data_IF_478406150186
#
_entry.id   IF_478406150186
#
_cell.length_a   1.000
_cell.length_b   1.000
_cell.length_c   1.000
_cell.angle_alpha   90.00
_cell.angle_beta   90.00
_cell.angle_gamma   90.00
#
_symmetry.space_group_name_H-M   'P 1'
#
loop_
_entity.id
_entity.type
_entity.pdbx_description
1 polymer ?
#
# COMPACT_ATOMS: atom_id res chain seq x y z
N UNK A 1 18.65 -62.98 40.04
CA UNK A 1 17.67 -63.35 41.25
C UNK A 1 16.53 -62.01 41.20
N UNK A 2 15.11 -62.53 40.24
CA UNK A 2 13.91 -62.32 40.93
C UNK A 2 14.07 -61.31 41.06
N UNK A 3 12.61 -60.68 40.41
CA UNK A 3 11.28 -61.35 40.18
C UNK A 3 9.92 -60.49 39.40
N UNK A 4 9.49 -60.51 38.35
CA UNK A 4 8.19 -60.51 37.44
C UNK A 4 6.95 -59.95 38.44
N UNK A 5 6.16 -58.92 38.09
CA UNK A 5 4.76 -58.99 38.23
C UNK A 5 4.02 -57.90 37.55
N UNK A 6 3.81 -57.86 36.40
CA UNK A 6 2.14 -58.07 35.91
C UNK A 6 1.24 -56.99 36.14
N UNK A 7 0.55 -56.84 35.27
CA UNK A 7 -0.12 -56.42 35.01
C UNK A 7 -1.79 -55.73 36.04
N UNK A 8 -2.25 -54.79 35.49
CA UNK A 8 -4.09 -54.52 35.60
C UNK A 8 -4.01 -52.90 34.09
N UNK A 9 -5.05 -54.28 33.37
CA UNK A 9 -5.81 -53.12 32.19
C UNK A 9 -6.98 -52.55 33.18
N UNK A 10 -7.12 -51.19 32.69
CA UNK A 10 -7.97 -50.34 32.95
C UNK A 10 -8.83 -49.70 31.65
N UNK A 11 -9.68 -50.40 31.24
CA UNK A 11 -10.11 -49.96 30.13
C UNK A 11 -10.73 -48.72 30.04
N UNK A 12 -10.74 -47.77 29.13
CA UNK A 12 -11.23 -46.35 29.17
C UNK A 12 -12.90 -46.09 28.96
N UNK A 13 -13.41 -45.55 30.28
CA UNK A 13 -14.84 -44.74 30.06
C UNK A 13 -15.17 -44.13 28.86
N UNK A 14 -16.18 -44.94 28.22
CA UNK A 14 -16.97 -44.36 26.91
C UNK A 14 -18.02 -43.10 27.38
N UNK A 15 -17.75 -42.70 27.56
CA UNK A 15 -19.25 -41.39 28.36
C UNK A 15 -18.13 -40.20 28.29
N UNK A 16 -17.52 -39.64 27.24
CA UNK A 16 -16.97 -38.49 26.99
C UNK A 16 -16.51 -38.00 26.03
N UNK A 17 -17.18 -38.31 24.74
CA UNK A 17 -17.26 -37.85 23.33
C UNK A 17 -18.29 -37.49 22.57
N UNK A 18 -18.53 -36.29 22.94
CA UNK A 18 -20.21 -35.62 21.96
C UNK A 18 -19.56 -34.38 22.98
N UNK A 19 -18.98 -33.43 22.19
CA UNK A 19 -18.72 -31.89 22.12
C UNK A 19 -18.43 -32.01 21.00
N UNK A 20 -19.80 -31.48 20.00
CA UNK A 20 -19.23 -31.27 18.64
C UNK A 20 -19.39 -30.02 18.30
N UNK A 21 -18.14 -29.96 17.90
CA UNK A 21 -17.91 -27.84 18.20
C UNK A 21 -18.53 -27.71 16.55
N UNK A 22 -19.56 -27.32 16.17
CA UNK A 22 -20.11 -27.08 14.56
C UNK A 22 -19.04 -26.09 14.28
N UNK A 23 -18.38 -26.70 13.66
CA UNK A 23 -17.62 -25.47 12.63
C UNK A 23 -18.53 -24.67 12.19
N UNK A 24 -18.62 -23.55 11.94
CA UNK A 24 -18.89 -22.42 11.30
C UNK A 24 -18.75 -22.55 9.74
N UNK A 25 -18.80 -22.83 8.73
CA UNK A 25 -18.50 -22.75 7.41
C UNK A 25 -18.86 -21.27 7.55
N UNK A 26 -18.02 -20.23 7.59
CA UNK A 26 -17.25 -19.12 7.25
C UNK A 26 -17.73 -19.30 5.41
N UNK A 27 -18.71 -19.00 5.29
CA UNK A 27 -18.97 -18.63 3.62
C UNK A 27 -18.72 -17.29 3.30
N UNK A 28 -17.42 -17.25 2.21
CA UNK A 28 -16.65 -16.71 1.82
C UNK A 28 -17.87 -16.24 0.55
N UNK A 29 -17.87 -15.31 0.55
CA UNK A 29 -19.09 -14.75 -0.43
C UNK A 29 -18.24 -14.95 -2.00
N UNK A 30 -18.61 -15.81 -2.45
CA UNK A 30 -17.99 -16.27 -4.20
C UNK A 30 -18.46 -14.99 -5.32
N UNK A 31 -17.94 -13.35 -4.59
CA UNK A 31 -18.04 -12.45 -5.60
C UNK A 31 -16.76 -11.77 -5.69
N UNK A 32 -15.88 -12.54 -6.06
CA UNK A 32 -14.61 -12.04 -6.94
C UNK A 32 -15.18 -11.43 -7.76
N UNK A 33 -15.48 -10.58 -8.25
CA UNK A 33 -15.58 -10.09 -9.56
C UNK A 33 -14.48 -9.80 -9.75
N UNK A 34 -14.25 -10.11 -11.30
CA UNK A 34 -12.69 -9.92 -12.07
C UNK A 34 -12.11 -8.74 -11.56
N UNK A 35 -10.95 -9.09 -10.90
CA UNK A 35 -10.62 -7.40 -10.29
C UNK A 35 -10.06 -6.56 -11.73
N UNK A 36 -11.02 -5.82 -11.47
CA UNK A 36 -10.74 -4.57 -12.68
C UNK A 36 -9.39 -4.03 -12.48
N UNK A 37 -8.56 -4.24 -13.23
CA UNK A 37 -7.41 -3.56 -13.58
C UNK A 37 -6.98 -1.96 -13.07
N UNK A 38 -6.48 -2.41 -12.00
CA UNK A 38 -6.17 -0.64 -11.32
C UNK A 38 -5.07 0.17 -12.39
N UNK A 39 -6.13 1.41 -11.89
CA UNK A 39 -4.98 2.38 -12.76
C UNK A 39 -4.00 2.85 -11.80
N UNK A 40 -2.83 3.03 -11.72
CA UNK A 40 -1.80 3.61 -11.08
C UNK A 40 -1.59 4.95 -11.83
N UNK A 41 -1.11 6.28 -10.72
CA UNK A 41 -0.06 7.13 -10.85
C UNK A 41 0.72 6.94 -9.74
N UNK A 42 1.90 7.01 -10.05
CA UNK A 42 3.18 7.29 -9.72
C UNK A 42 3.63 8.08 -9.82
N UNK A 43 4.87 8.30 -8.72
CA UNK A 43 5.34 10.07 -8.24
C UNK A 43 6.58 9.04 -7.65
N UNK A 44 8.08 9.79 -7.79
CA UNK A 44 9.21 9.87 -7.43
C UNK A 44 9.60 11.16 -7.17
N UNK A 45 10.00 11.42 -5.98
CA UNK A 45 9.82 12.75 -5.10
C UNK A 45 11.58 12.68 -4.68
N UNK A 46 12.13 14.09 -5.07
CA UNK A 46 13.34 14.22 -3.99
C UNK A 46 12.95 15.08 -2.54
N UNK A 47 12.89 14.75 -1.42
CA UNK A 47 12.11 15.90 -0.62
C UNK A 47 13.53 15.57 0.53
N UNK A 48 14.19 17.00 0.95
CA UNK A 48 15.45 17.37 2.04
C UNK A 48 14.58 16.79 3.26
N UNK A 49 15.75 16.16 3.94
CA UNK A 49 15.52 15.26 5.22
C UNK A 49 14.78 16.31 6.31
N UNK A 50 15.38 17.71 5.95
CA UNK A 50 14.80 18.35 7.13
C UNK A 50 13.26 18.53 7.33
N UNK A 51 12.69 18.47 5.87
CA UNK A 51 10.98 18.62 5.53
C UNK A 51 11.05 17.64 5.62
N UNK A 52 11.03 16.45 6.24
CA UNK A 52 10.43 15.12 6.44
C UNK A 52 8.76 15.28 7.18
N UNK A 53 9.02 16.01 8.05
CA UNK A 53 7.64 16.09 9.00
C UNK A 53 6.73 16.92 8.46
N UNK A 54 7.09 18.05 8.04
CA UNK A 54 6.70 18.92 6.99
C UNK A 54 5.51 17.82 5.58
N UNK A 55 6.47 17.65 4.61
CA UNK A 55 5.69 16.60 3.90
C UNK A 55 4.79 15.50 4.23
N UNK A 56 5.21 14.95 5.44
CA UNK A 56 4.40 14.19 6.33
C UNK A 56 3.23 14.34 6.10
N UNK A 57 2.60 16.10 6.53
CA UNK A 57 1.60 17.34 7.45
C UNK A 57 1.32 17.28 5.69
N UNK A 58 2.02 17.73 4.91
CA UNK A 58 1.54 18.11 3.59
C UNK A 58 1.00 16.94 2.69
N UNK A 59 1.16 15.71 2.54
CA UNK A 59 0.78 14.23 2.11
C UNK A 59 -0.99 14.33 2.75
N UNK A 60 -0.52 13.85 4.23
CA UNK A 60 -1.53 14.25 4.47
C UNK A 60 -3.20 14.89 4.34
N UNK A 61 -2.66 15.92 4.12
CA UNK A 61 -4.02 16.97 3.51
C UNK A 61 -4.25 17.44 2.27
N UNK A 62 -3.40 16.82 1.36
CA UNK A 62 -3.52 16.66 0.09
C UNK A 62 -3.67 15.42 -0.62
N UNK A 63 -3.05 14.40 -0.28
CA UNK A 63 -3.62 12.75 -0.44
C UNK A 63 -4.87 12.57 -0.48
N UNK A 64 -5.54 13.01 0.98
CA UNK A 64 -7.06 12.75 1.54
C UNK A 64 -8.00 13.37 0.49
N UNK A 65 -7.69 14.52 -0.76
CA UNK A 65 -8.14 15.01 -1.92
C UNK A 65 -8.42 13.65 -2.94
N UNK A 66 -7.45 13.06 -3.21
CA UNK A 66 -7.60 11.64 -4.27
C UNK A 66 -8.40 10.81 -3.75
N UNK A 67 -8.89 10.60 -2.48
CA UNK A 67 -9.26 9.37 -2.40
C UNK A 67 -10.67 10.06 -1.60
N UNK A 68 -11.24 11.41 -1.55
CA UNK A 68 -12.22 11.95 -1.69
C UNK A 68 -13.07 12.01 -3.42
N UNK A 69 -11.77 12.43 -4.25
CA UNK A 69 -12.06 12.14 -5.73
C UNK A 69 -12.43 10.41 -6.51
N UNK A 70 -12.10 9.69 -5.48
CA UNK A 70 -12.52 8.65 -5.89
C UNK A 70 -11.07 7.59 -6.00
N UNK A 71 -9.94 7.95 -5.67
CA UNK A 71 -8.94 6.74 -5.32
C UNK A 71 -9.34 5.87 -4.45
N UNK A 72 -8.83 4.73 -4.46
CA UNK A 72 -8.56 3.61 -3.87
C UNK A 72 -8.07 3.69 -2.69
N UNK A 73 -6.83 4.65 -2.69
CA UNK A 73 -5.89 4.85 -1.90
C UNK A 73 -4.92 5.34 -2.50
N UNK A 74 -3.97 6.12 -1.91
CA UNK A 74 -2.25 6.97 -1.54
C UNK A 74 -1.73 6.01 -0.93
N UNK A 75 -0.46 5.79 -1.30
CA UNK A 75 0.70 5.26 -0.29
C UNK A 75 2.03 6.31 -0.62
N UNK A 76 2.74 6.55 0.25
CA UNK A 76 3.55 7.47 0.44
C UNK A 76 5.00 6.79 1.41
N UNK A 77 5.91 6.32 0.76
CA UNK A 77 6.75 5.63 1.04
C UNK A 77 8.37 6.07 1.02
N UNK A 78 8.69 6.50 1.97
CA UNK A 78 9.89 7.18 2.50
C UNK A 78 11.05 6.18 2.13
N UNK A 79 12.22 6.52 1.04
CA UNK A 79 13.29 5.58 1.09
C UNK A 79 14.26 5.52 2.04
N UNK A 80 14.17 4.12 2.58
CA UNK A 80 15.22 3.84 3.32
C UNK A 80 16.41 2.76 2.72
N UNK A 81 16.27 1.72 1.72
CA UNK A 81 17.28 0.96 1.03
C UNK A 81 16.97 1.71 -0.30
N UNK A 82 17.70 2.42 -0.66
CA UNK A 82 18.01 3.03 -2.04
C UNK A 82 18.90 2.90 -2.29
N UNK A 83 19.61 2.07 -3.26
CA UNK A 83 21.12 1.44 -3.73
C UNK A 83 21.13 2.72 -5.13
N UNK A 84 22.91 2.81 -5.14
CA UNK A 84 22.99 3.37 -6.49
C UNK A 84 23.19 2.45 -7.56
N UNK A 85 22.35 2.84 -8.85
CA UNK A 85 22.44 2.28 -9.77
C UNK A 85 24.11 2.39 -10.86
N UNK A 86 24.17 1.69 -11.65
CA UNK A 86 25.10 1.88 -12.50
C UNK A 86 24.97 2.59 -13.86
N UNK A 87 24.23 2.77 -14.13
CA UNK A 87 23.34 3.53 -15.12
C UNK A 87 22.68 4.83 -14.56
N UNK A 88 21.38 4.39 -14.21
CA UNK A 88 20.31 4.99 -13.62
C UNK A 88 20.09 4.20 -12.25
N UNK A 89 19.48 5.43 -11.20
CA UNK A 89 18.70 5.08 -10.04
C UNK A 89 17.80 6.22 -9.51
N UNK A 90 17.01 5.88 -8.54
CA UNK A 90 16.13 6.52 -7.99
C UNK A 90 16.45 7.94 -7.79
N UNK A 91 17.81 8.30 -7.18
CA UNK A 91 18.10 9.73 -6.66
C UNK A 91 18.69 9.95 -8.05
N UNK A 92 19.08 9.36 -9.13
CA UNK A 92 19.80 10.41 -10.29
C UNK A 92 17.90 10.79 -11.16
N UNK A 93 17.35 9.55 -11.25
CA UNK A 93 16.42 10.15 -11.88
C UNK A 93 15.13 11.29 -11.96
N UNK A 94 15.62 11.67 -10.43
CA UNK A 94 14.92 13.16 -9.37
C UNK A 94 15.73 14.21 -9.35
N UNK A 95 17.11 13.99 -9.38
CA UNK A 95 18.64 15.03 -9.36
C UNK A 95 18.79 15.20 -7.59
N UNK A 96 18.04 14.22 -7.06
CA UNK A 96 17.90 14.18 -5.08
C UNK A 96 19.47 14.72 -5.26
N UNK A 97 19.65 15.50 -3.88
CA UNK A 97 21.00 16.19 -3.30
C UNK A 97 21.09 14.92 -2.05
N UNK A 98 22.90 15.44 -1.68
CA UNK A 98 23.15 14.75 -0.45
C UNK A 98 21.89 14.63 0.96
N UNK A 99 21.74 16.09 1.10
CA UNK A 99 20.58 15.97 2.25
C UNK A 99 19.56 15.74 1.95
N UNK A 100 18.59 15.15 0.63
CA UNK A 100 17.00 14.47 0.27
C UNK A 100 17.20 13.35 0.30
N UNK A 101 16.06 12.72 0.66
CA UNK A 101 15.46 11.19 0.29
C UNK A 101 14.96 11.18 -0.91
N UNK A 102 14.75 10.20 -1.16
CA UNK A 102 13.61 9.94 -2.26
C UNK A 102 12.53 9.66 -1.55
N UNK A 103 11.07 9.95 -2.15
CA UNK A 103 9.90 9.19 -1.88
C UNK A 103 9.67 8.35 -3.34
N UNK A 104 8.83 7.58 -3.02
CA UNK A 104 8.11 6.36 -4.09
C UNK A 104 6.75 6.77 -3.38
N UNK A 105 5.67 7.38 -4.63
CA UNK A 105 4.17 7.02 -3.67
C UNK A 105 3.58 6.65 -5.64
N UNK A 106 2.48 6.37 -5.08
CA UNK A 106 1.01 5.94 -5.76
C UNK A 106 -0.10 6.21 -5.12
N UNK A 107 -0.65 6.76 -6.49
CA UNK A 107 -2.60 6.68 -6.36
C UNK A 107 -3.14 6.11 -7.12
N UNK A 108 -3.61 5.09 -6.13
CA UNK A 108 -4.39 3.69 -7.08
C UNK A 108 -5.85 4.39 -7.27
N UNK A 109 -6.34 3.98 -8.58
CA UNK A 109 -7.84 4.03 -9.14
C UNK A 109 -8.95 2.70 -9.25
N UNK A 110 -9.78 2.70 -9.38
CA UNK A 110 -10.55 1.41 -10.13
C UNK A 110 -10.21 1.77 -11.42
N UNK A 111 -9.98 2.72 -12.36
CA UNK A 111 -9.94 2.26 -13.66
C UNK A 111 -9.37 4.08 -14.02
N UNK A 112 -8.63 4.04 -15.60
CA UNK A 112 -8.36 5.48 -16.00
C UNK A 112 -9.34 6.33 -15.91
N UNK A 113 -11.27 5.84 -16.15
CA UNK A 113 -12.01 6.60 -16.47
C UNK A 113 -12.17 7.58 -14.86
N UNK A 114 -12.66 6.97 -13.72
CA UNK A 114 -12.19 7.11 -12.59
C UNK A 114 -10.88 8.13 -11.98
N UNK A 115 -9.84 7.98 -12.76
CA UNK A 115 -8.53 8.69 -12.78
C UNK A 115 -8.96 10.10 -13.07
N UNK A 116 -9.32 10.07 -14.44
CA UNK A 116 -9.38 11.12 -15.41
C UNK A 116 -10.39 12.00 -14.65
N UNK A 117 -11.65 11.31 -13.98
CA UNK A 117 -12.52 12.38 -13.60
C UNK A 117 -12.53 12.98 -11.91
N UNK A 118 -11.44 12.15 -11.30
CA UNK A 118 -11.00 12.54 -10.08
C UNK A 118 -10.09 13.35 -10.59
N UNK A 119 -9.01 13.46 -10.85
CA UNK A 119 -8.17 14.56 -11.66
C UNK A 119 -8.57 15.74 -12.23
N UNK A 120 -9.56 15.52 -12.59
CA UNK A 120 -10.04 16.68 -12.77
C UNK A 120 -10.79 17.94 -11.87
N UNK A 121 -11.48 17.47 -11.47
CA UNK A 121 -11.53 17.77 -9.65
C UNK A 121 -10.87 17.66 -9.05
N UNK A 122 -9.47 17.32 -8.76
CA UNK A 122 -8.59 17.45 -7.97
C UNK A 122 -7.72 19.20 -8.88
N UNK A 123 -7.92 19.36 -9.69
CA UNK A 123 -6.93 20.29 -10.98
C UNK A 123 -8.17 21.95 -10.70
N UNK A 124 -9.72 21.40 -9.93
CA UNK A 124 -10.40 22.86 -9.73
C UNK A 124 -10.41 23.18 -8.65
N UNK A 125 -10.09 22.22 -7.47
CA UNK A 125 -10.02 21.84 -6.21
C UNK A 125 -9.64 23.70 -5.83
N UNK A 126 -10.29 24.31 -4.79
CA UNK A 126 -9.72 25.90 -4.17
C UNK A 126 -8.32 25.13 -3.02
N UNK A 127 -8.44 24.11 -2.76
CA UNK A 127 -7.29 23.84 -1.95
C UNK A 127 -6.14 23.38 -2.47
N UNK A 128 -6.46 23.36 -3.86
CA UNK A 128 -4.82 23.55 -4.62
C UNK A 128 -3.91 24.73 -4.46
N UNK A 129 -4.87 25.73 -4.11
CA UNK A 129 -4.07 26.86 -4.02
C UNK A 129 -3.03 26.84 -3.06
N UNK A 130 -3.18 26.41 -2.04
CA UNK A 130 -2.49 26.01 -0.71
C UNK A 130 -1.65 24.87 -0.78
N UNK A 131 -1.50 24.28 -2.00
CA UNK A 131 -0.90 22.90 -2.33
C UNK A 131 0.81 23.86 -2.76
N UNK A 132 0.60 24.71 -3.50
CA UNK A 132 2.00 25.69 -4.09
C UNK A 132 3.01 25.60 -3.04
N UNK A 133 2.79 25.44 -1.84
CA UNK A 133 3.92 25.89 -1.11
C UNK A 133 4.17 24.41 -0.66
N UNK A 134 4.73 23.30 -1.36
CA UNK A 134 5.30 22.15 -1.73
C UNK A 134 6.63 21.79 -0.67
N UNK A 135 6.69 21.29 0.52
CA UNK A 135 7.86 20.99 0.67
C UNK A 135 9.05 20.17 0.38
N UNK A 136 9.01 20.44 -0.60
CA UNK A 136 10.04 19.83 -2.34
C UNK A 136 10.33 20.60 -3.52
N UNK A 137 10.79 20.19 -4.35
CA UNK A 137 10.70 20.84 -5.71
C UNK A 137 10.01 20.25 -6.84
N UNK A 138 9.13 20.08 -6.57
CA UNK A 138 7.85 19.64 -8.00
C UNK A 138 8.48 20.17 -9.39
N UNK A 139 9.63 21.03 -9.58
CA UNK A 139 10.07 20.58 -10.63
C UNK A 139 11.02 19.72 -11.00
N UNK A 140 11.64 18.82 -10.18
CA UNK A 140 12.44 17.38 -9.99
C UNK A 140 11.46 16.25 -10.06
N UNK A 141 10.28 16.81 -9.92
CA UNK A 141 9.40 15.36 -9.46
C UNK A 141 9.41 14.66 -10.77
N UNK A 142 9.19 12.78 -10.90
CA UNK A 142 8.64 12.48 -11.86
C UNK A 142 7.68 11.77 -11.65
N UNK A 143 6.37 11.75 -12.70
CA UNK A 143 5.19 11.35 -12.62
C UNK A 143 4.90 10.70 -13.96
N UNK A 144 3.80 9.65 -13.47
CA UNK A 144 3.16 9.24 -15.03
C UNK A 144 1.78 8.34 -14.44
N UNK A 145 1.18 7.65 -15.27
CA UNK A 145 -0.66 6.97 -15.36
C UNK A 145 -0.11 5.52 -15.75
N UNK A 146 -0.05 4.48 -15.33
CA UNK A 146 0.17 3.40 -15.94
C UNK A 146 -1.16 2.41 -15.63
N UNK A 147 -1.27 1.91 -16.56
CA UNK A 147 -2.35 0.49 -16.78
C UNK A 147 -1.59 -0.60 -15.96
N UNK A 148 -2.31 -1.34 -14.69
CA UNK A 148 -1.84 -2.66 -13.88
C UNK A 148 -2.05 -3.59 -15.18
N UNK A 149 -0.67 -4.21 -15.65
CA UNK A 149 -0.56 -5.71 -16.47
C UNK A 149 -0.51 -7.09 -16.08
N UNK A 150 -0.09 -6.71 -14.39
CA UNK A 150 -0.25 -8.37 -13.48
C UNK A 150 -0.68 -7.84 -11.68
N UNK A 151 -1.55 -8.08 -11.22
CA UNK A 151 -1.70 -8.22 -10.23
C UNK A 151 -1.78 -9.44 -9.32
N UNK A 152 -0.83 -9.54 -8.42
CA UNK A 152 -1.19 -10.71 -7.39
C UNK A 152 -0.82 -10.57 -5.61
N UNK A 153 -1.86 -11.70 -4.94
CA UNK A 153 -2.31 -12.61 -5.78
C UNK A 153 -3.89 -11.74 -5.99
N UNK A 154 -4.13 -13.19 -7.26
CA UNK A 154 -5.65 -13.10 -7.38
C UNK A 154 -6.61 -12.77 -6.72
#
# INVERSE_FOLDING_TARGET
MHTIETASKGAPCRSCMRSFVARKKVTIPATIEATAMSYIDGFVIAVPNANREQFIAHARTFDAIFVEFGAIRVVECWGDDVPDGKVTDFRRAVQAKQDESVVFSWVEWPDKAARDAGMAKFMQDPRMEAAADCPFDGKRMIFGGFKSVVSLPD
#
